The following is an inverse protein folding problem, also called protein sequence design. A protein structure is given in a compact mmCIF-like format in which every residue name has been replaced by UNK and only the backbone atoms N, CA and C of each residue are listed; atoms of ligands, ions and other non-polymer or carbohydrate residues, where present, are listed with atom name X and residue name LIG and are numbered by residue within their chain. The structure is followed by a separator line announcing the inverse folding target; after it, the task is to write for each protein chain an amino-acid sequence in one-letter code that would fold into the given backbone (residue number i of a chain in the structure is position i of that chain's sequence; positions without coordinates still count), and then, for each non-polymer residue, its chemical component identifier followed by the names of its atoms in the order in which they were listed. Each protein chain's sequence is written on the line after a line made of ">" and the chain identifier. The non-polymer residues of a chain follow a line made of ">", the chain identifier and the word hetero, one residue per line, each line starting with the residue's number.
data_IF_729870759361
#
_entry.id   IF_729870759361
#
_cell.length_a   1.000
_cell.length_b   1.000
_cell.length_c   1.000
_cell.angle_alpha   90.00
_cell.angle_beta   90.00
_cell.angle_gamma   90.00
#
_symmetry.space_group_name_H-M   'P 1'
#
loop_
_entity.id
_entity.type
_entity.pdbx_description
1 polymer ?
#
# COMPACT_ATOMS: atom_id res chain seq x y z
N UNK A 1 -68.09 -36.84 21.92
CA UNK A 1 -66.82 -36.29 22.48
C UNK A 1 -65.72 -37.14 21.85
N UNK A 2 -65.09 -35.80 20.98
CA UNK A 2 -63.92 -36.19 20.64
C UNK A 2 -62.97 -34.58 21.14
N UNK A 3 -62.31 -35.78 21.83
CA UNK A 3 -60.87 -34.17 22.74
C UNK A 3 -59.81 -34.60 21.01
N UNK A 4 -59.43 -33.22 20.62
CA UNK A 4 -58.24 -32.54 20.45
C UNK A 4 -57.32 -32.88 21.17
N UNK A 5 -56.13 -33.51 21.28
CA UNK A 5 -54.48 -33.30 21.73
C UNK A 5 -54.51 -31.77 20.91
N UNK A 6 -54.00 -31.26 21.63
CA UNK A 6 -53.47 -29.47 21.21
C UNK A 6 -51.79 -30.39 21.53
N UNK A 7 -51.11 -30.70 20.48
CA UNK A 7 -49.29 -30.80 20.63
C UNK A 7 -49.33 -29.79 20.08
N UNK A 8 -49.10 -28.87 20.77
CA UNK A 8 -47.89 -27.54 20.72
C UNK A 8 -46.78 -27.68 22.08
N UNK A 9 -45.76 -28.47 21.60
CA UNK A 9 -44.68 -28.70 22.15
C UNK A 9 -43.87 -28.07 22.03
N UNK A 10 -43.88 -26.86 23.38
CA UNK A 10 -43.13 -25.59 23.81
C UNK A 10 -41.35 -25.96 23.08
N UNK A 11 -41.23 -27.33 23.69
CA UNK A 11 -39.68 -27.73 24.07
C UNK A 11 -38.85 -27.64 22.20
N UNK A 12 -40.16 -28.09 21.39
CA UNK A 12 -39.02 -28.18 19.59
C UNK A 12 -38.57 -26.45 19.14
N UNK A 13 -39.53 -25.63 19.82
CA UNK A 13 -39.79 -24.40 19.17
C UNK A 13 -37.85 -23.60 20.36
N UNK A 14 -38.12 -23.89 21.29
CA UNK A 14 -37.26 -23.88 22.03
C UNK A 14 -35.50 -24.10 21.95
N UNK A 15 -35.88 -25.21 21.07
CA UNK A 15 -34.32 -25.77 20.91
C UNK A 15 -33.97 -25.34 19.73
N UNK A 16 -34.64 -24.97 18.93
CA UNK A 16 -34.49 -24.24 17.30
C UNK A 16 -34.00 -22.51 17.24
N UNK A 17 -34.86 -22.17 18.41
CA UNK A 17 -34.27 -20.50 19.35
C UNK A 17 -32.60 -20.98 19.60
N UNK A 18 -32.79 -21.76 20.32
CA UNK A 18 -31.28 -21.54 21.10
C UNK A 18 -30.24 -22.35 20.09
N UNK A 19 -30.30 -22.82 18.82
CA UNK A 19 -29.58 -23.50 17.96
C UNK A 19 -29.16 -21.98 17.09
N UNK A 20 -30.33 -21.53 16.69
CA UNK A 20 -29.77 -20.11 15.69
C UNK A 20 -28.97 -18.96 16.87
N UNK A 21 -29.15 -18.68 18.07
CA UNK A 21 -28.62 -18.23 18.67
C UNK A 21 -26.95 -18.84 19.13
N UNK A 22 -27.09 -19.58 19.39
CA UNK A 22 -25.83 -20.61 19.55
C UNK A 22 -24.67 -20.65 18.76
N UNK A 23 -25.44 -20.37 17.00
CA UNK A 23 -24.67 -20.38 16.11
C UNK A 23 -24.61 -19.23 15.42
N UNK A 24 -25.37 -17.94 15.68
CA UNK A 24 -25.14 -16.54 15.47
C UNK A 24 -23.85 -15.81 16.66
N UNK A 25 -24.14 -16.54 17.75
CA UNK A 25 -22.52 -16.24 19.19
C UNK A 25 -21.69 -16.55 18.95
N UNK A 26 -21.60 -17.96 18.19
CA UNK A 26 -19.67 -19.21 17.29
C UNK A 26 -19.80 -18.02 16.39
N UNK A 27 -20.79 -17.75 15.72
CA UNK A 27 -19.89 -16.71 14.49
C UNK A 27 -19.43 -15.41 14.80
N UNK A 28 -19.77 -14.60 15.80
CA UNK A 28 -19.61 -13.55 16.15
C UNK A 28 -18.47 -13.50 16.82
N UNK A 29 -18.14 -14.70 17.62
CA UNK A 29 -16.95 -15.37 18.49
C UNK A 29 -16.06 -15.45 17.41
N UNK A 30 -16.01 -16.06 16.26
CA UNK A 30 -14.79 -16.51 15.71
C UNK A 30 -14.44 -15.18 15.22
N UNK A 31 -15.54 -14.33 14.16
CA UNK A 31 -15.24 -12.88 13.63
C UNK A 31 -14.55 -12.39 14.20
N UNK A 32 -14.90 -11.70 15.54
CA UNK A 32 -13.84 -11.35 16.87
C UNK A 32 -12.73 -11.85 16.72
N UNK A 33 -12.32 -12.87 16.85
CA UNK A 33 -11.04 -13.85 17.09
C UNK A 33 -10.44 -13.79 15.65
N UNK A 34 -11.46 -13.71 14.36
CA UNK A 34 -10.13 -13.49 13.31
C UNK A 34 -9.99 -12.11 13.05
N UNK A 35 -10.59 -11.06 13.76
CA UNK A 35 -10.05 -9.73 13.74
C UNK A 35 -9.01 -9.47 14.63
N UNK A 36 -9.28 -9.95 15.52
CA UNK A 36 -7.77 -9.37 16.73
C UNK A 36 -6.62 -10.33 16.30
N UNK A 37 -6.83 -11.93 15.48
CA UNK A 37 -5.70 -12.33 14.70
C UNK A 37 -5.20 -11.35 13.62
N UNK A 38 -5.92 -10.63 12.87
CA UNK A 38 -5.72 -9.92 11.58
C UNK A 38 -4.66 -8.78 11.96
N UNK A 39 -5.13 -7.68 13.42
CA UNK A 39 -4.37 -6.58 13.61
C UNK A 39 -3.23 -7.01 14.43
N UNK A 40 -3.25 -8.23 14.73
CA UNK A 40 -1.88 -8.79 15.58
C UNK A 40 -1.16 -9.11 14.66
N UNK A 41 -1.48 -9.24 13.05
CA UNK A 41 -0.73 -9.93 12.20
C UNK A 41 -0.14 -8.87 11.41
N UNK A 42 -0.96 -7.60 10.95
CA UNK A 42 -0.99 -6.48 10.54
C UNK A 42 -1.16 -5.34 10.98
N UNK A 43 -0.73 -5.15 12.50
CA UNK A 43 -0.91 -4.05 13.14
C UNK A 43 -0.84 -2.50 12.04
N UNK A 44 -2.07 -1.61 12.53
CA UNK A 44 -2.75 -0.79 11.41
C UNK A 44 -1.80 0.34 12.47
N UNK A 45 -0.84 0.48 13.47
CA UNK A 45 0.02 1.06 13.61
C UNK A 45 1.90 0.76 12.65
N UNK A 46 1.26 0.01 12.66
CA UNK A 46 3.33 -0.71 11.59
C UNK A 46 3.16 0.37 10.94
N UNK A 47 4.43 1.11 10.68
CA UNK A 47 4.92 2.07 9.38
C UNK A 47 5.02 0.99 8.30
N UNK A 48 4.18 1.44 7.00
CA UNK A 48 4.60 0.70 5.75
C UNK A 48 5.93 1.17 5.23
N UNK A 49 6.90 0.73 4.86
CA UNK A 49 7.90 0.83 4.09
C UNK A 49 8.00 0.01 3.44
N UNK A 50 9.22 0.53 2.30
CA UNK A 50 9.59 0.00 1.06
C UNK A 50 11.00 -0.32 1.67
N UNK A 51 11.36 -1.36 1.26
CA UNK A 51 12.70 -2.08 1.85
C UNK A 51 13.62 -1.08 1.27
N UNK A 52 15.14 -1.06 2.16
CA UNK A 52 15.86 -0.07 1.68
C UNK A 52 16.70 -0.68 0.71
N UNK A 53 17.77 -0.15 0.31
CA UNK A 53 18.64 -0.30 -1.11
C UNK A 53 20.14 0.13 -0.32
N UNK A 54 20.86 -1.34 -0.70
CA UNK A 54 22.30 -1.21 -0.76
C UNK A 54 23.07 0.18 -2.07
N UNK A 55 24.52 0.51 -1.47
CA UNK A 55 24.98 1.63 -2.33
C UNK A 55 25.42 0.87 -3.62
N UNK A 56 25.17 -0.33 -4.15
CA UNK A 56 25.13 -1.03 -5.20
C UNK A 56 24.30 -0.81 -6.22
N UNK A 57 23.42 -1.02 -5.84
CA UNK A 57 21.98 -0.92 -6.15
C UNK A 57 21.18 0.59 -6.58
N UNK A 58 21.61 1.45 -4.95
CA UNK A 58 21.46 2.37 -5.85
C UNK A 58 22.03 3.07 -6.73
N UNK A 59 23.70 3.11 -6.93
CA UNK A 59 24.60 3.39 -8.00
C UNK A 59 24.06 3.06 -9.58
N UNK A 60 23.35 1.97 -9.66
CA UNK A 60 22.80 1.42 -10.91
C UNK A 60 21.37 1.96 -10.90
N UNK A 61 20.46 2.32 -9.41
CA UNK A 61 19.12 2.84 -10.10
C UNK A 61 19.13 4.83 -10.74
N UNK A 62 20.53 5.35 -9.62
CA UNK A 62 20.76 6.80 -10.48
C UNK A 62 21.57 6.60 -11.67
N UNK A 63 22.02 5.64 -11.60
CA UNK A 63 23.00 5.52 -12.95
C UNK A 63 24.63 6.26 -12.82
N UNK A 64 25.34 6.01 -11.20
CA UNK A 64 26.38 6.95 -11.19
C UNK A 64 27.38 5.45 -10.36
N UNK A 65 28.65 5.48 -10.27
CA UNK A 65 29.48 4.26 -10.19
C UNK A 65 29.34 4.17 -8.48
N UNK A 66 29.45 2.85 -7.65
CA UNK A 66 29.62 3.07 -6.44
C UNK A 66 30.59 3.52 -5.82
N UNK A 67 31.67 3.92 -6.32
CA UNK A 67 32.98 4.59 -6.00
C UNK A 67 32.75 6.19 -5.88
N UNK A 68 31.85 6.23 -6.78
CA UNK A 68 30.89 8.00 -7.13
C UNK A 68 30.22 7.85 -5.64
N UNK A 69 29.38 7.56 -5.45
CA UNK A 69 28.45 7.49 -4.28
C UNK A 69 29.49 7.54 -2.53
N UNK A 70 30.29 6.32 -2.65
CA UNK A 70 30.56 6.50 -1.63
C UNK A 70 31.84 7.48 -1.21
N UNK A 71 32.45 8.29 -2.78
CA UNK A 71 32.94 9.54 -2.02
C UNK A 71 32.16 10.60 -2.13
N UNK A 72 30.75 10.81 -1.99
CA UNK A 72 30.11 11.58 -1.71
C UNK A 72 29.43 11.68 -0.37
N UNK A 73 29.15 10.42 0.15
CA UNK A 73 28.67 10.07 1.48
C UNK A 73 30.32 10.51 2.42
N UNK A 74 31.72 10.64 2.19
CA UNK A 74 33.02 10.87 2.84
C UNK A 74 33.04 12.32 2.37
N UNK A 75 32.51 13.11 1.90
CA UNK A 75 32.77 14.40 1.51
C UNK A 75 31.22 15.42 2.01
N UNK A 76 30.41 13.86 2.76
CA UNK A 76 29.08 14.94 3.66
C UNK A 76 28.44 15.55 2.73
N UNK A 77 28.33 14.74 1.30
CA UNK A 77 27.35 15.53 -0.53
C UNK A 77 26.21 14.80 0.01
N UNK A 78 25.08 15.06 -0.24
CA UNK A 78 23.98 14.85 -0.63
C UNK A 78 23.22 13.94 0.79
N UNK A 79 22.78 12.59 0.50
CA UNK A 79 22.20 12.17 1.44
C UNK A 79 23.14 11.07 2.38
N UNK A 80 22.74 11.61 3.93
CA UNK A 80 23.89 10.59 4.76
C UNK A 80 23.01 9.19 4.66
N UNK A 81 23.74 8.02 4.43
CA UNK A 81 22.80 6.65 4.38
C UNK A 81 23.18 5.86 5.60
N UNK A 82 22.00 5.33 6.20
CA UNK A 82 21.85 4.46 6.97
C UNK A 82 23.27 3.32 7.00
N UNK A 83 23.56 3.18 8.39
CA UNK A 83 24.70 1.88 8.19
C UNK A 83 24.02 0.26 8.80
N UNK A 84 23.53 -0.57 8.31
CA UNK A 84 23.39 -1.42 8.79
C UNK A 84 24.36 -2.02 9.76
N UNK A 85 24.10 -3.02 10.74
CA UNK A 85 24.75 -3.63 11.85
C UNK A 85 26.02 -4.45 11.22
N UNK A 86 26.49 -4.53 9.61
CA UNK A 86 27.82 -4.81 9.15
C UNK A 86 28.48 -3.91 8.63
N UNK A 87 27.79 -2.65 9.16
CA UNK A 87 28.69 -1.35 8.49
C UNK A 87 28.72 -0.70 6.87
N UNK A 88 27.22 -1.61 6.38
CA UNK A 88 26.94 -1.80 5.05
C UNK A 88 26.44 -0.28 4.56
N UNK A 89 26.96 0.61 3.90
CA UNK A 89 25.46 1.86 3.60
C UNK A 89 24.35 1.17 2.98
N UNK A 90 23.66 1.58 3.59
CA UNK A 90 21.62 1.46 3.03
C UNK A 90 20.96 2.55 3.17
N UNK A 91 19.93 3.10 1.71
CA UNK A 91 19.49 4.58 1.43
C UNK A 91 17.85 4.19 1.82
N UNK A 92 17.52 4.44 1.83
CA UNK A 92 15.72 4.65 1.86
C UNK A 92 15.40 5.30 0.15
N UNK A 93 14.11 4.95 -0.07
CA UNK A 93 13.88 5.79 -1.43
C UNK A 93 13.87 7.34 -1.03
N UNK A 94 13.02 7.57 -0.18
CA UNK A 94 13.43 9.19 0.08
C UNK A 94 15.24 9.54 0.00
N UNK A 95 16.12 9.00 0.69
CA UNK A 95 17.34 9.54 0.42
C UNK A 95 17.82 9.21 -1.03
N UNK A 96 17.27 8.31 -1.79
CA UNK A 96 18.11 7.42 -2.75
C UNK A 96 16.66 9.37 -3.77
N UNK A 97 15.95 9.83 -3.56
CA UNK A 97 15.15 10.58 -4.21
C UNK A 97 15.71 12.11 -4.22
N UNK A 98 16.32 12.41 -2.87
CA UNK A 98 17.13 13.38 -2.52
C UNK A 98 18.97 13.52 -2.99
N UNK A 99 18.92 12.28 -3.29
CA UNK A 99 20.49 12.01 -3.90
C UNK A 99 20.37 12.32 -5.38
N UNK A 100 19.06 12.24 -6.07
CA UNK A 100 18.48 12.61 -7.54
C UNK A 100 18.65 13.86 -7.58
N UNK A 101 17.75 14.59 -6.40
CA UNK A 101 18.08 16.45 -6.77
C UNK A 101 19.32 16.90 -6.64
N UNK A 102 20.17 16.44 -5.33
CA UNK A 102 21.29 16.91 -5.48
C UNK A 102 22.37 16.50 -6.95
N UNK A 103 22.22 15.47 -7.39
CA UNK A 103 23.20 15.03 -8.20
C UNK A 103 22.38 16.08 -9.43
N UNK A 104 20.71 16.46 -9.75
CA UNK A 104 20.43 17.11 -10.87
C UNK A 104 21.22 18.94 -10.37
N UNK A 105 21.32 18.94 -9.47
CA UNK A 105 21.57 20.41 -9.30
C UNK A 105 23.00 20.84 -9.24
N UNK A 106 23.74 19.35 -8.46
CA UNK A 106 25.60 19.49 -9.40
C UNK A 106 25.70 19.69 -10.59
N UNK A 107 24.86 18.96 -11.88
CA UNK A 107 25.46 18.61 -12.72
C UNK A 107 23.75 19.47 -13.49
N UNK A 108 23.89 20.59 -13.57
CA UNK A 108 22.71 20.66 -14.87
C UNK A 108 22.38 20.95 -16.00
N UNK A 109 23.44 20.20 -16.60
CA UNK A 109 23.32 19.82 -18.07
C UNK A 109 22.65 18.55 -18.06
N UNK A 110 22.95 17.67 -17.01
CA UNK A 110 22.53 16.66 -17.07
C UNK A 110 21.26 16.24 -16.31
N UNK A 111 20.83 17.22 -15.32
CA UNK A 111 19.31 17.48 -14.41
C UNK A 111 18.57 16.38 -14.85
N UNK A 112 17.83 16.17 -16.09
CA UNK A 112 16.60 15.55 -16.48
C UNK A 112 17.12 13.79 -16.18
N UNK A 113 18.57 13.44 -16.27
CA UNK A 113 18.65 11.95 -16.53
C UNK A 113 18.74 11.96 -14.86
N UNK A 114 18.97 12.78 -13.98
CA UNK A 114 19.03 12.22 -12.50
C UNK A 114 17.52 12.46 -11.79
N UNK A 115 16.86 13.39 -12.18
CA UNK A 115 15.60 13.73 -11.81
C UNK A 115 14.64 13.98 -12.99
N UNK A 116 13.62 13.49 -13.35
CA UNK A 116 12.96 14.02 -14.43
C UNK A 116 11.31 14.04 -13.45
N UNK A 117 11.43 15.57 -12.78
CA UNK A 117 10.47 15.66 -12.72
C UNK A 117 9.76 16.78 -13.73
N UNK A 118 8.36 16.81 -13.23
CA UNK A 118 7.12 17.53 -13.99
C UNK A 118 7.78 19.11 -14.39
N UNK A 119 7.86 19.61 -15.12
CA UNK A 119 8.45 21.15 -15.41
C UNK A 119 6.90 22.02 -15.57
N UNK A 120 6.97 23.40 -15.05
CA UNK A 120 6.41 23.90 -15.53
C UNK A 120 5.84 24.39 -17.00
N UNK A 121 4.21 24.16 -17.36
CA UNK A 121 3.62 23.44 -18.50
C UNK A 121 3.83 22.16 -18.65
N UNK A 122 4.33 21.18 -18.45
CA UNK A 122 4.03 19.84 -18.34
C UNK A 122 2.75 19.31 -17.81
N UNK A 123 1.94 18.42 -18.93
CA UNK A 123 0.54 17.73 -18.04
C UNK A 123 1.00 16.61 -17.55
N UNK A 124 0.21 16.50 -16.50
CA UNK A 124 -0.39 15.40 -16.01
C UNK A 124 -0.27 14.18 -16.59
N UNK A 125 0.38 12.93 -16.33
CA UNK A 125 0.12 11.81 -17.20
C UNK A 125 -0.31 11.34 -16.36
N UNK A 126 -1.73 10.81 -16.97
CA UNK A 126 -2.75 9.58 -16.06
C UNK A 126 -2.48 8.15 -17.20
N UNK A 127 -2.06 7.09 -16.51
CA UNK A 127 -1.72 5.69 -17.05
C UNK A 127 -2.64 4.97 -16.76
N UNK A 128 -3.76 4.37 -17.29
CA UNK A 128 -4.83 3.25 -17.23
C UNK A 128 -4.74 2.11 -17.44
N UNK A 129 -4.72 0.98 -16.45
CA UNK A 129 -4.11 -0.40 -16.57
C UNK A 129 -5.37 -0.97 -16.78
N UNK A 130 -6.37 -1.64 -17.51
CA UNK A 130 -7.34 -1.81 -17.98
C UNK A 130 -7.80 -3.28 -18.88
N UNK A 131 -8.49 -4.25 -18.39
CA UNK A 131 -8.64 -5.41 -19.27
C UNK A 131 -9.87 -5.98 -18.58
N UNK A 132 -10.44 -6.89 -19.37
CA UNK A 132 -12.21 -7.55 -19.14
C UNK A 132 -11.83 -8.72 -18.61
N UNK A 133 -10.78 -9.20 -18.73
CA UNK A 133 -10.59 -10.64 -18.50
C UNK A 133 -9.78 -10.84 -17.03
N UNK A 134 -10.80 -11.38 -16.03
CA UNK A 134 -9.80 -12.09 -14.98
C UNK A 134 -8.42 -12.21 -15.33
N UNK A 135 -7.92 -12.13 -14.29
CA UNK A 135 -6.36 -12.78 -14.24
C UNK A 135 -5.42 -12.15 -15.39
N UNK A 136 -5.61 -11.29 -15.52
CA UNK A 136 -4.69 -10.29 -17.21
C UNK A 136 -3.72 -9.41 -16.38
N UNK A 137 -3.24 -10.01 -15.05
CA UNK A 137 -2.00 -9.18 -14.81
C UNK A 137 -2.24 -7.82 -14.20
N UNK A 138 -2.88 -7.45 -14.46
CA UNK A 138 -3.69 -5.75 -14.77
C UNK A 138 -2.87 -4.75 -12.66
N UNK A 139 -3.16 -5.70 -11.70
CA UNK A 139 -2.90 -5.39 -10.64
C UNK A 139 -1.36 -5.26 -10.66
N UNK A 140 -0.83 -6.57 -11.07
CA UNK A 140 0.49 -7.00 -11.15
C UNK A 140 1.18 -5.87 -11.90
N UNK A 141 1.04 -5.67 -12.86
CA UNK A 141 1.27 -4.64 -14.15
C UNK A 141 1.06 -2.81 -13.43
N UNK A 142 0.12 -2.73 -12.57
CA UNK A 142 0.37 -1.34 -11.99
C UNK A 142 1.31 -1.09 -11.12
N UNK A 143 1.28 -2.28 -10.26
CA UNK A 143 2.21 -2.27 -8.76
C UNK A 143 3.74 -2.10 -9.34
N UNK A 144 4.13 -2.76 -10.48
CA UNK A 144 5.58 -2.19 -11.08
C UNK A 144 5.77 -1.33 -11.70
N UNK A 145 4.96 -1.17 -12.17
CA UNK A 145 4.79 0.11 -13.34
C UNK A 145 4.84 1.51 -12.37
N UNK A 146 4.38 1.39 -11.36
CA UNK A 146 4.04 2.34 -10.10
C UNK A 146 6.04 2.68 -9.41
N UNK A 147 5.96 1.43 -8.89
CA UNK A 147 7.46 0.86 -8.61
C UNK A 147 8.80 1.07 -9.32
N UNK A 148 8.35 0.91 -11.01
CA UNK A 148 9.42 1.08 -11.35
C UNK A 148 9.67 3.25 -11.83
N UNK A 149 8.77 3.63 -11.93
CA UNK A 149 8.43 5.12 -11.66
C UNK A 149 8.78 5.80 -10.47
N UNK A 150 8.66 5.14 -9.77
CA UNK A 150 8.99 5.62 -8.08
C UNK A 150 10.54 6.03 -8.15
N UNK A 151 11.29 4.19 -8.74
CA UNK A 151 12.63 4.51 -8.63
C UNK A 151 13.09 5.05 -9.61
N UNK A 152 12.80 5.72 -11.04
CA UNK A 152 13.29 6.55 -11.56
C UNK A 152 13.19 7.79 -10.90
N UNK A 153 12.36 8.53 -10.23
CA UNK A 153 12.33 9.73 -9.49
C UNK A 153 11.56 10.56 -9.44
N UNK A 154 10.53 9.91 -11.00
CA UNK A 154 8.97 9.68 -10.53
C UNK A 154 8.16 10.60 -9.40
N UNK A 155 7.47 11.56 -9.27
CA UNK A 155 6.35 10.82 -8.12
C UNK A 155 5.15 10.07 -8.83
N UNK A 156 4.59 9.13 -8.04
CA UNK A 156 3.39 8.36 -8.68
C UNK A 156 2.60 8.61 -7.57
N UNK A 157 1.08 8.40 -8.12
CA UNK A 157 -0.31 8.33 -7.33
C UNK A 157 -0.76 6.73 -7.86
N UNK A 158 -0.92 6.16 -7.42
CA UNK A 158 -1.58 4.74 -7.81
C UNK A 158 -2.54 4.59 -6.90
N UNK A 159 -3.50 4.81 -7.89
CA UNK A 159 -5.40 4.71 -7.64
C UNK A 159 -5.74 3.20 -7.85
N UNK A 160 -6.46 2.59 -7.31
CA UNK A 160 -7.12 1.42 -6.83
C UNK A 160 -8.54 1.95 -6.67
N UNK A 161 -8.64 0.88 -8.03
CA UNK A 161 -10.22 1.51 -8.33
C UNK A 161 -11.04 -0.73 -8.36
N UNK A 162 -10.39 -1.55 -7.94
CA UNK A 162 -10.57 -2.84 -7.96
C UNK A 162 -11.34 -2.84 -6.40
N UNK A 163 -12.85 -2.86 -6.43
CA UNK A 163 -13.44 -3.30 -5.06
C UNK A 163 -12.66 -4.41 -3.64
N UNK A 164 -12.17 -5.16 -4.12
CA UNK A 164 -11.49 -6.29 -3.80
C UNK A 164 -9.50 -5.33 -3.13
N UNK A 165 -9.71 -4.61 -3.89
CA UNK A 165 -8.20 -3.61 -3.31
C UNK A 165 -7.17 -4.77 -2.91
N UNK A 166 -6.66 -5.46 -4.43
CA UNK A 166 -5.74 -6.14 -4.64
C UNK A 166 -4.63 -5.37 -4.76
N UNK A 167 -4.52 -4.06 -5.21
CA UNK A 167 -3.38 -3.22 -5.34
C UNK A 167 -2.61 -2.69 -4.03
N UNK A 168 -3.86 -2.21 -3.44
CA UNK A 168 -3.43 -1.77 -2.00
C UNK A 168 -2.85 -2.81 -0.59
N UNK A 169 -3.86 -3.80 -0.97
CA UNK A 169 -2.80 -5.41 -0.48
C UNK A 169 -1.82 -6.02 -0.74
N UNK A 170 -0.88 -5.49 -2.23
CA UNK A 170 0.27 -5.63 -2.79
C UNK A 170 1.32 -4.22 -2.40
N UNK A 171 0.92 -3.03 -1.62
CA UNK A 171 1.31 -2.34 -1.29
C UNK A 171 1.56 -2.11 0.16
N UNK A 172 0.99 -3.56 0.89
CA UNK A 172 1.38 -3.55 2.07
C UNK A 172 -0.01 -3.13 3.06
N UNK A 173 -1.05 -2.46 2.26
CA UNK A 173 -2.35 -1.69 3.11
C UNK A 173 -3.13 -3.03 3.55
N UNK A 174 -3.94 -2.86 4.13
CA UNK A 174 -5.43 -3.93 4.55
C UNK A 174 -6.43 -2.81 4.57
N UNK A 175 -7.31 -2.95 3.91
CA UNK A 175 -8.34 -1.92 3.82
C UNK A 175 -9.25 -2.12 4.90
N UNK A 176 -9.29 -2.80 5.65
CA UNK A 176 -10.23 -3.45 6.55
C UNK A 176 -9.62 -2.75 7.99
N UNK A 177 -8.23 -2.38 7.93
CA UNK A 177 -7.62 -2.34 9.53
C UNK A 177 -7.07 -0.98 8.84
N UNK A 178 -6.73 -0.66 7.73
CA UNK A 178 -5.69 0.75 7.67
C UNK A 178 -6.53 2.07 7.24
N UNK A 179 -7.70 1.54 6.64
CA UNK A 179 -8.56 2.47 5.71
C UNK A 179 -10.21 2.52 6.18
N UNK A 180 -10.26 4.14 6.96
CA UNK A 180 -11.25 4.69 7.57
C UNK A 180 -12.36 4.05 6.83
N UNK A 181 -13.52 3.70 7.24
CA UNK A 181 -14.73 3.74 6.24
C UNK A 181 -15.06 4.54 5.17
N UNK A 182 -14.86 5.87 5.62
CA UNK A 182 -14.96 6.87 5.15
C UNK A 182 -14.02 7.39 4.13
N UNK A 183 -12.96 7.10 4.32
CA UNK A 183 -11.43 7.36 3.62
C UNK A 183 -11.33 6.53 2.24
N UNK A 184 -12.35 6.26 1.40
CA UNK A 184 -12.55 5.29 0.13
C UNK A 184 -12.64 6.75 -1.16
N UNK A 185 -11.98 6.37 -2.13
CA UNK A 185 -12.25 6.62 -3.48
C UNK A 185 -14.00 7.03 -3.69
N UNK A 186 -14.63 5.79 -3.18
CA UNK A 186 -16.06 5.97 -3.12
C UNK A 186 -16.61 7.38 -2.40
N UNK A 187 -16.09 7.52 -1.33
CA UNK A 187 -16.95 8.65 -0.46
C UNK A 187 -16.44 10.13 -1.94
N UNK A 188 -15.30 10.50 -1.81
CA UNK A 188 -14.98 11.05 -3.12
C UNK A 188 -15.68 11.28 -4.63
N UNK A 189 -16.36 10.22 -4.77
CA UNK A 189 -17.56 9.83 -5.79
C UNK A 189 -17.97 10.18 -5.90
N UNK A 190 -18.92 9.88 -4.79
CA UNK A 190 -20.46 9.86 -4.56
C UNK A 190 -20.85 12.23 -3.40
N UNK A 191 -19.65 12.94 -4.37
CA UNK A 191 -19.87 14.15 -4.05
C UNK A 191 -20.62 14.20 -2.54
N UNK A 192 -20.02 13.91 -1.74
CA UNK A 192 -20.12 14.28 0.04
C UNK A 192 -18.80 15.35 0.22
N UNK A 193 -19.43 16.54 -0.11
CA UNK A 193 -18.82 17.69 0.71
C UNK A 193 -17.90 17.45 1.60
N UNK A 194 -18.60 17.24 2.48
CA UNK A 194 -17.96 16.88 3.79
C UNK A 194 -17.23 15.72 4.03
N UNK A 195 -16.71 15.07 2.59
CA UNK A 195 -15.74 14.43 3.20
C UNK A 195 -14.63 13.97 2.33
N UNK A 196 -14.04 15.08 1.37
CA UNK A 196 -12.96 15.27 0.62
C UNK A 196 -12.28 17.22 1.39
N UNK A 197 -11.92 16.46 2.69
CA UNK A 197 -10.70 17.82 3.55
C UNK A 197 -9.40 16.96 3.57
#
# INVERSE_FOLDING_TARGET
>A
SGTRMNVSSPAVAEEFELTSERIGRRAEALSARLRAAGERAFPPTAQKFLRSFTSGEVAQIVGVSDGYLRQLSLDGLGPSPDLTSGGRRSYTLEQVTELRAYLADARPKEALKFWPRRRPGDKLQVVTVANFKGGSAKTTTSLYLAQGLALQGYRVLAIDLDPQASLSTMFGYQPEFDIPENATLYGAIRYDEDRVS
#
